data_IF_981056741783
#
_entry.id   IF_981056741783
#
_cell.length_a   1.000
_cell.length_b   1.000
_cell.length_c   1.000
_cell.angle_alpha   90.00
_cell.angle_beta   90.00
_cell.angle_gamma   90.00
#
_symmetry.space_group_name_H-M   'P 1'
#
loop_
_entity.id
_entity.type
_entity.pdbx_description
1 polymer ?
#
# COMPACT_ATOMS: atom_id res chain seq x y z
N UNK A 1 -1.62 18.23 -21.13
CA UNK A 1 -0.43 17.84 -20.71
C UNK A 1 -1.92 16.34 -20.05
N UNK A 2 -1.71 15.49 -20.48
CA UNK A 2 -1.85 14.43 -19.21
C UNK A 2 -1.33 14.63 -17.93
N UNK A 3 -2.04 15.15 -16.18
CA UNK A 3 -1.70 14.76 -15.18
C UNK A 3 -0.86 13.27 -15.01
N UNK A 4 0.32 13.54 -14.74
CA UNK A 4 1.04 12.02 -14.12
C UNK A 4 -0.16 11.42 -13.07
N UNK A 5 0.09 10.25 -12.82
CA UNK A 5 -0.78 9.54 -11.81
C UNK A 5 0.00 9.20 -10.51
N UNK A 6 -0.71 9.37 -9.43
CA UNK A 6 -0.33 9.10 -8.24
C UNK A 6 -0.99 7.79 -7.56
N UNK A 7 -0.73 6.88 -7.16
CA UNK A 7 -1.34 5.62 -5.94
C UNK A 7 -1.05 5.98 -4.65
N UNK A 8 -2.09 5.86 -4.27
CA UNK A 8 -2.04 5.61 -2.82
C UNK A 8 -3.25 4.08 -2.07
N UNK A 9 -2.56 3.32 -1.26
CA UNK A 9 -3.31 2.21 -0.66
C UNK A 9 -3.63 2.54 0.72
N UNK A 10 -4.82 2.08 1.13
CA UNK A 10 -4.93 1.82 2.54
C UNK A 10 -5.65 0.52 3.36
N UNK A 11 -5.08 -0.40 3.98
CA UNK A 11 -5.45 -1.56 4.18
C UNK A 11 -7.22 -1.18 5.70
N UNK A 12 -8.01 -1.89 5.47
CA UNK A 12 -9.20 -1.72 6.11
C UNK A 12 -9.05 -2.43 6.89
N UNK A 13 -7.85 -2.26 8.19
CA UNK A 13 -7.60 -3.28 9.32
C UNK A 13 -8.49 -2.38 10.81
N UNK A 14 -9.58 -1.38 10.33
CA UNK A 14 -9.53 -0.82 11.33
C UNK A 14 -10.24 0.51 11.22
N UNK A 15 -10.90 1.15 12.41
CA UNK A 15 -10.98 2.52 12.08
C UNK A 15 -9.55 3.38 11.96
N UNK A 16 -10.08 4.72 11.01
CA UNK A 16 -9.00 5.37 11.04
C UNK A 16 -8.69 6.53 12.57
N UNK A 17 -7.68 6.90 12.44
CA UNK A 17 -7.61 7.90 13.83
C UNK A 17 -6.69 9.10 13.03
N UNK A 18 -6.39 9.97 13.91
CA UNK A 18 -5.62 10.79 13.80
C UNK A 18 -4.07 11.03 12.91
N UNK A 19 -3.92 9.95 13.33
CA UNK A 19 -2.57 9.88 12.38
C UNK A 19 -2.48 9.38 11.20
N UNK A 20 -3.68 8.36 10.90
CA UNK A 20 -3.93 8.11 9.70
C UNK A 20 -4.72 9.81 8.47
N UNK A 21 -5.19 10.57 9.55
CA UNK A 21 -5.63 11.88 9.13
C UNK A 21 -4.46 12.76 8.54
N UNK A 22 -3.32 12.71 9.54
CA UNK A 22 -2.27 13.91 9.27
C UNK A 22 -1.06 13.24 8.71
N UNK A 23 -0.75 11.87 8.85
CA UNK A 23 0.24 10.98 8.13
C UNK A 23 -0.27 10.83 6.42
N UNK A 24 -1.40 11.00 6.26
CA UNK A 24 -1.81 10.38 4.53
C UNK A 24 -3.03 11.27 4.04
N UNK A 25 -4.17 11.34 4.82
CA UNK A 25 -5.01 11.76 4.04
C UNK A 25 -4.71 13.27 3.80
N UNK A 26 -4.60 14.19 4.87
CA UNK A 26 -4.15 15.41 4.28
C UNK A 26 -3.05 15.87 3.45
N UNK A 27 -2.14 15.15 2.84
CA UNK A 27 -1.27 14.43 2.17
C UNK A 27 -2.35 14.65 0.76
N UNK A 28 -3.24 13.19 0.19
CA UNK A 28 -4.02 12.97 -0.48
C UNK A 28 -4.85 14.15 -0.92
N UNK A 29 -5.04 14.51 -0.55
CA UNK A 29 -6.38 15.84 -0.72
C UNK A 29 -5.55 17.08 -1.22
N UNK A 30 -4.25 16.94 -1.14
CA UNK A 30 -3.34 18.25 -1.47
C UNK A 30 -3.29 17.45 -2.81
N UNK A 31 -2.55 16.39 -3.05
CA UNK A 31 -2.47 15.97 -4.45
C UNK A 31 -3.26 16.07 -5.45
N UNK A 32 -5.07 15.23 -4.52
CA UNK A 32 -6.17 15.71 -5.86
C UNK A 32 -5.95 16.73 -6.94
N UNK A 33 -5.28 17.92 -6.58
CA UNK A 33 -5.57 18.96 -7.63
C UNK A 33 -4.08 18.79 -8.79
N UNK A 34 -3.35 17.93 -8.22
CA UNK A 34 -1.79 18.09 -8.97
C UNK A 34 -1.83 17.10 -9.81
N UNK A 35 -2.15 15.95 -9.52
CA UNK A 35 -2.17 14.77 -10.02
C UNK A 35 -3.45 13.82 -10.60
N UNK A 36 -3.36 12.83 -10.99
CA UNK A 36 -4.90 12.28 -11.54
C UNK A 36 -4.55 11.01 -10.16
N UNK A 37 -5.35 10.84 -9.30
CA UNK A 37 -5.30 10.85 -8.40
C UNK A 37 -5.70 9.02 -8.01
N UNK A 38 -5.21 8.06 -7.35
CA UNK A 38 -6.30 7.05 -7.23
C UNK A 38 -5.93 6.41 -6.08
N UNK A 39 -7.06 5.89 -4.99
CA UNK A 39 -7.11 5.80 -4.11
C UNK A 39 -7.64 4.09 -3.79
N UNK A 40 -7.01 3.23 -3.45
CA UNK A 40 -7.17 1.86 -3.15
C UNK A 40 -7.75 1.39 -1.70
N UNK A 41 -8.70 0.89 -1.47
CA UNK A 41 -8.55 0.06 -0.32
C UNK A 41 -8.24 -1.05 -0.30
N UNK A 42 -6.91 -1.59 -0.13
CA UNK A 42 -6.13 -2.53 0.14
C UNK A 42 -6.72 -3.78 0.39
N UNK A 43 -7.99 -4.47 0.17
CA UNK A 43 -8.79 -5.67 0.86
C UNK A 43 -7.77 -6.65 0.81
N UNK A 44 -7.64 -7.21 -0.16
CA UNK A 44 -6.07 -7.92 -0.15
C UNK A 44 -4.66 -8.12 0.52
N UNK A 45 -4.35 -6.78 0.66
CA UNK A 45 -3.34 -6.69 1.97
C UNK A 45 -3.36 -7.06 2.91
N UNK A 46 -4.92 -6.85 3.68
CA UNK A 46 -5.51 -7.25 5.04
C UNK A 46 -5.55 -8.05 5.11
N UNK A 47 -5.91 -9.25 4.34
CA UNK A 47 -5.98 -10.58 4.39
C UNK A 47 -4.40 -11.51 4.87
N UNK A 48 -3.94 -10.59 4.09
CA UNK A 48 -2.10 -11.07 4.58
C UNK A 48 -2.07 -11.24 5.72
N UNK A 49 -2.22 -10.60 6.88
CA UNK A 49 -2.67 -10.59 8.37
C UNK A 49 -3.96 -10.91 8.52
N UNK A 50 -5.13 -10.63 8.31
CA UNK A 50 -6.23 -11.09 8.54
C UNK A 50 -6.72 -11.99 8.23
N UNK A 51 -7.05 -13.45 7.69
CA UNK A 51 -7.19 -14.22 7.49
C UNK A 51 -7.44 -14.86 7.67
N UNK A 52 -7.74 -15.09 9.40
CA UNK A 52 -8.29 -15.93 10.01
C UNK A 52 -9.72 -15.74 10.77
N UNK A 53 -9.74 -13.65 10.62
CA UNK A 53 -10.65 -13.39 10.63
C UNK A 53 -11.59 -12.25 9.97
N UNK A 54 -12.30 -12.01 9.50
CA UNK A 54 -12.59 -11.46 7.97
C UNK A 54 -13.83 -10.27 7.83
N UNK A 55 -14.21 -10.99 9.28
CA UNK A 55 -15.70 -10.70 9.76
C UNK A 55 -16.22 -8.73 9.31
N UNK A 56 -14.78 -7.71 9.88
CA UNK A 56 -14.82 -6.50 10.01
C UNK A 56 -14.39 -6.05 8.57
N UNK A 57 -13.85 -6.56 7.62
CA UNK A 57 -13.42 -6.26 6.28
C UNK A 57 -14.35 -5.11 5.51
N UNK A 58 -15.05 -5.90 5.41
CA UNK A 58 -16.56 -4.83 4.78
C UNK A 58 -16.56 -3.45 5.34
N UNK A 59 -17.16 -4.18 6.70
CA UNK A 59 -17.60 -2.49 7.12
C UNK A 59 -16.17 -1.64 7.35
N UNK A 60 -15.47 -2.06 7.55
CA UNK A 60 -13.98 -1.01 7.60
C UNK A 60 -13.68 -0.56 6.34
N UNK A 61 -13.87 -1.23 4.88
CA UNK A 61 -13.83 -0.74 3.51
C UNK A 61 -14.70 0.42 3.58
N UNK A 62 -16.26 0.05 3.99
CA UNK A 62 -17.04 1.68 3.97
C UNK A 62 -16.59 2.96 4.49
N UNK A 63 -16.27 2.00 6.26
CA UNK A 63 -16.08 3.42 7.26
C UNK A 63 -14.67 4.47 6.67
N UNK A 64 -13.80 3.39 6.18
CA UNK A 64 -12.56 3.83 5.31
C UNK A 64 -12.65 5.07 4.30
N UNK A 65 -13.68 4.64 3.46
CA UNK A 65 -14.27 5.34 2.11
C UNK A 65 -15.03 6.93 2.58
N UNK A 66 -15.66 6.32 3.38
CA UNK A 66 -16.51 7.50 3.93
C UNK A 66 -15.55 8.42 5.10
N UNK A 67 -14.46 7.70 5.89
CA UNK A 67 -13.54 8.92 6.22
C UNK A 67 -13.02 9.92 5.28
N UNK A 68 -12.64 9.11 4.12
CA UNK A 68 -11.58 9.76 3.05
C UNK A 68 -12.18 11.01 2.33
N UNK A 69 -13.86 10.99 2.22
CA UNK A 69 -14.23 11.81 1.69
C UNK A 69 -14.73 13.00 3.28
N UNK A 70 -14.91 12.64 4.40
CA UNK A 70 -14.70 13.19 5.23
C UNK A 70 -13.47 14.26 5.44
N UNK A 71 -12.74 13.76 4.91
CA UNK A 71 -11.33 14.44 5.20
C UNK A 71 -11.56 15.68 4.22
N UNK A 72 -12.23 15.38 3.12
CA UNK A 72 -11.77 16.40 1.97
C UNK A 72 -11.34 15.72 0.25
N UNK A 73 -11.47 14.55 0.34
CA UNK A 73 -10.68 13.56 -0.75
C UNK A 73 -12.67 13.99 -1.54
N UNK A 74 -12.37 14.06 -3.06
CA UNK A 74 -13.22 14.38 -3.81
C UNK A 74 -13.32 13.59 -4.73
N UNK A 75 -14.38 12.61 -4.96
CA UNK A 75 -14.85 11.37 -6.17
C UNK A 75 -14.64 12.24 -6.91
N UNK A 76 -14.85 13.10 -7.78
CA UNK A 76 -14.78 14.14 -8.88
C UNK A 76 -13.55 14.20 -9.44
N UNK A 77 -12.80 14.55 -8.51
CA UNK A 77 -11.24 14.28 -8.76
C UNK A 77 -10.35 13.56 -8.44
N UNK A 78 -10.96 13.04 -7.73
CA UNK A 78 -9.71 10.93 -7.34
C UNK A 78 -10.83 9.79 -7.70
N UNK A 79 -10.37 8.89 -7.99
CA UNK A 79 -10.55 7.53 -8.53
C UNK A 79 -10.66 6.86 -7.08
N UNK A 80 -11.70 6.48 -6.62
CA UNK A 80 -11.95 5.24 -5.41
C UNK A 80 -12.04 4.32 -5.91
N UNK A 81 -11.43 2.88 -5.16
CA UNK A 81 -12.12 2.00 -5.96
C UNK A 81 -11.31 0.69 -4.69
N UNK A 82 -11.40 -0.46 -4.79
CA UNK A 82 -11.37 -1.53 -3.65
C UNK A 82 -10.33 -2.81 -4.67
N UNK A 83 -9.80 -3.03 -3.75
CA UNK A 83 -8.45 -3.85 -4.53
C UNK A 83 -9.09 -4.94 -5.35
N UNK A 84 -9.97 -6.00 -4.65
CA UNK A 84 -10.40 -7.10 -4.96
C UNK A 84 -11.83 -6.82 -6.21
N UNK A 85 -12.10 -5.58 -6.80
CA UNK A 85 -12.90 -5.61 -7.62
C UNK A 85 -12.20 -5.29 -8.97
N UNK A 86 -10.73 -5.12 -9.06
CA UNK A 86 -10.04 -5.06 -10.08
C UNK A 86 -9.06 -6.18 -10.16
N UNK A 87 -9.32 -7.46 -10.54
CA UNK A 87 -8.29 -8.40 -10.77
C UNK A 87 -7.52 -8.71 -11.68
N UNK A 88 -7.09 -7.58 -12.47
CA UNK A 88 -5.90 -6.92 -12.82
C UNK A 88 -4.64 -7.09 -11.62
N UNK A 89 -4.85 -6.68 -10.74
CA UNK A 89 -3.81 -6.85 -9.50
C UNK A 89 -3.57 -8.01 -8.83
N UNK A 90 -4.35 -8.85 -9.03
CA UNK A 90 -4.17 -10.71 -8.88
C UNK A 90 -3.16 -10.97 -10.14
N UNK A 91 -3.35 -10.59 -11.52
CA UNK A 91 -2.94 -11.22 -12.75
C UNK A 91 -1.69 -10.64 -12.74
N UNK A 92 -1.47 -9.40 -12.37
CA UNK A 92 -0.02 -8.52 -13.10
C UNK A 92 0.41 -9.31 -11.58
N UNK A 93 0.02 -9.27 -10.40
CA UNK A 93 1.08 -10.34 -9.15
C UNK A 93 1.33 -11.27 -9.54
N UNK A 94 1.14 -12.20 -10.15
CA UNK A 94 1.19 -13.83 -10.28
C UNK A 94 2.35 -13.42 -11.23
N UNK A 95 2.23 -12.66 -12.12
CA UNK A 95 3.26 -12.46 -13.45
C UNK A 95 4.49 -11.78 -12.97
N UNK A 96 4.26 -11.10 -11.85
CA UNK A 96 5.39 -10.12 -11.27
C UNK A 96 6.13 -11.79 -10.24
N UNK A 97 5.79 -12.78 -9.43
CA UNK A 97 5.99 -13.58 -9.03
C UNK A 97 6.98 -14.61 -9.97
N UNK A 98 6.91 -14.87 -11.38
CA UNK A 98 7.39 -15.95 -12.08
C UNK A 98 9.14 -15.07 -12.16
N UNK A 99 9.45 -13.64 -11.93
CA UNK A 99 10.12 -13.35 -12.42
C UNK A 99 11.22 -12.44 -10.80
N UNK A 100 10.47 -12.36 -9.77
CA UNK A 100 11.00 -12.23 -8.61
C UNK A 100 11.48 -13.40 -7.98
N UNK A 101 12.84 -13.01 -7.45
CA UNK A 101 13.62 -13.74 -7.07
C UNK A 101 12.91 -13.87 -5.31
N UNK A 102 12.86 -15.24 -4.46
CA UNK A 102 12.40 -14.87 -2.61
C UNK A 102 13.38 -13.95 -2.22
N UNK A 103 14.92 -14.14 -1.96
CA UNK A 103 15.68 -13.37 -1.43
C UNK A 103 15.23 -11.81 -1.42
N UNK A 104 14.70 -11.76 -2.83
CA UNK A 104 14.21 -10.32 -2.45
C UNK A 104 13.38 -9.84 -1.65
N UNK A 105 12.41 -10.34 -1.68
CA UNK A 105 11.58 -10.66 -0.36
C UNK A 105 11.33 -10.52 1.03
N UNK A 106 12.62 -11.26 1.44
CA UNK A 106 13.38 -11.91 2.55
C UNK A 106 13.91 -10.46 3.54
N UNK A 107 14.63 -9.92 2.02
CA UNK A 107 15.41 -8.75 2.50
C UNK A 107 14.63 -7.41 2.81
N UNK A 108 13.32 -7.40 2.59
CA UNK A 108 12.66 -6.21 3.20
C UNK A 108 12.72 -6.08 4.45
N UNK A 109 12.82 -4.86 5.39
CA UNK A 109 13.73 -4.65 6.80
C UNK A 109 12.02 -5.01 7.19
N UNK A 110 10.86 -4.50 6.62
CA UNK A 110 9.27 -4.46 7.41
C UNK A 110 8.86 -5.99 7.30
N UNK A 111 9.56 -6.50 6.90
CA UNK A 111 9.25 -8.22 6.79
C UNK A 111 9.46 -9.04 8.30
N UNK A 112 10.88 -9.04 8.46
CA UNK A 112 11.58 -9.28 9.92
C UNK A 112 10.74 -8.67 10.83
N UNK A 113 10.57 -7.29 10.85
CA UNK A 113 9.99 -6.57 12.13
C UNK A 113 8.44 -7.08 12.60
N UNK A 114 7.75 -7.25 11.37
CA UNK A 114 6.45 -7.63 11.50
C UNK A 114 6.37 -9.10 11.82
N UNK A 115 7.18 -10.22 11.30
CA UNK A 115 7.34 -11.51 12.02
C UNK A 115 7.66 -11.18 13.56
N UNK A 116 8.43 -10.10 13.95
CA UNK A 116 8.63 -10.16 15.68
C UNK A 116 7.82 -9.87 15.95
N UNK A 117 7.15 -8.58 15.68
CA UNK A 117 6.03 -7.50 16.14
C UNK A 117 4.50 -8.64 16.23
N UNK A 118 4.29 -9.31 15.43
CA UNK A 118 3.20 -10.15 15.52
C UNK A 118 3.23 -11.40 15.47
N UNK A 119 4.25 -11.83 16.78
CA UNK A 119 4.39 -13.09 16.56
C UNK A 119 3.24 -13.82 17.71
N UNK A 120 2.09 -13.72 17.65
CA UNK A 120 0.88 -13.82 17.80
C UNK A 120 0.10 -14.44 16.85
N UNK A 121 0.83 -14.15 15.67
CA UNK A 121 -0.06 -14.47 14.54
C UNK A 121 1.03 -15.78 13.66
N UNK A 122 0.71 -17.04 12.72
CA UNK A 122 1.05 -17.36 11.77
C UNK A 122 1.07 -16.69 10.66
N UNK A 123 2.46 -15.66 10.71
CA UNK A 123 3.14 -15.19 9.39
C UNK A 123 3.62 -15.95 8.19
N UNK A 124 4.05 -17.26 8.51
CA UNK A 124 5.02 -17.97 7.72
C UNK A 124 3.91 -18.47 6.08
N UNK A 125 2.95 -18.31 6.06
CA UNK A 125 2.22 -17.97 4.95
C UNK A 125 2.85 -17.12 2.89
N UNK A 126 3.16 -17.49 2.34
CA UNK A 126 3.27 -17.33 1.01
C UNK A 126 2.69 -15.89 1.10
N UNK A 127 1.36 -15.58 1.52
CA UNK A 127 1.09 -14.21 1.15
C UNK A 127 1.18 -13.29 2.31
N UNK A 128 1.99 -13.89 3.13
CA UNK A 128 2.61 -12.97 4.09
C UNK A 128 3.95 -12.43 3.00
N UNK A 129 4.65 -13.16 2.68
CA UNK A 129 6.37 -13.49 1.87
C UNK A 129 6.03 -12.60 0.75
N UNK A 130 4.95 -12.45 0.46
CA UNK A 130 4.67 -12.34 -1.17
C UNK A 130 4.03 -10.84 -1.11
N UNK A 131 3.44 -10.14 0.13
CA UNK A 131 2.39 -8.86 0.42
C UNK A 131 3.53 -8.08 0.20
N UNK A 132 5.18 -7.53 -0.06
CA UNK A 132 5.77 -6.19 -1.01
C UNK A 132 5.55 -6.77 -2.26
N UNK A 133 5.06 -7.79 -2.93
CA UNK A 133 5.06 -7.96 -4.53
C UNK A 133 3.78 -7.67 -4.75
N UNK A 134 2.59 -8.09 -4.06
CA UNK A 134 1.04 -7.23 -4.56
C UNK A 134 1.25 -6.00 -4.55
N UNK A 135 2.16 -5.29 -3.44
CA UNK A 135 2.67 -3.81 -3.33
C UNK A 135 2.75 -3.29 -4.74
N UNK A 136 3.80 -4.02 -5.69
CA UNK A 136 4.59 -3.74 -6.32
C UNK A 136 3.45 -4.10 -7.53
N UNK A 137 2.57 -5.17 -7.81
CA UNK A 137 1.59 -5.28 -8.66
C UNK A 137 0.43 -3.88 -8.61
N UNK A 138 0.14 -3.63 -7.46
CA UNK A 138 -0.91 -2.48 -7.14
C UNK A 138 -0.66 -0.91 -7.84
N UNK A 139 0.75 -1.20 -7.51
CA UNK A 139 1.73 0.41 -8.21
C UNK A 139 1.87 0.68 -9.65
N UNK A 140 2.28 -0.84 -10.08
CA UNK A 140 2.28 -0.63 -11.54
C UNK A 140 1.31 -1.29 -12.69
N UNK A 141 0.19 -1.56 -12.07
CA UNK A 141 -0.86 -1.76 -12.92
C UNK A 141 -1.60 -0.65 -13.49
N UNK A 142 -1.31 0.28 -12.67
CA UNK A 142 -2.07 1.51 -13.18
C UNK A 142 -0.96 2.64 -13.56
N UNK A 143 0.43 2.05 -13.89
CA UNK A 143 1.65 3.00 -14.22
C UNK A 143 1.47 4.13 -13.63
N UNK A 144 1.52 4.09 -12.18
CA UNK A 144 2.10 4.80 -11.50
C UNK A 144 3.08 5.72 -10.80
N UNK A 145 3.18 6.72 -11.52
CA UNK A 145 4.65 7.71 -11.22
C UNK A 145 4.85 8.18 -10.04
N UNK A 146 4.13 8.61 -9.16
CA UNK A 146 4.17 8.85 -7.83
C UNK A 146 3.33 7.95 -6.89
N UNK A 147 4.03 7.49 -5.92
CA UNK A 147 3.77 6.78 -4.23
C UNK A 147 4.00 7.68 -3.14
N UNK A 148 3.42 8.40 -2.83
CA UNK A 148 3.43 8.76 -1.41
C UNK A 148 3.51 8.19 -0.06
N UNK A 149 4.65 8.08 0.09
CA UNK A 149 5.35 7.48 1.53
C UNK A 149 5.98 7.98 2.65
N UNK A 150 5.58 7.07 3.56
CA UNK A 150 6.40 7.27 5.02
C UNK A 150 7.83 6.57 4.65
N UNK A 151 8.84 7.56 5.17
CA UNK A 151 10.26 6.73 5.36
C UNK A 151 10.46 5.27 5.44
N UNK A 152 9.51 4.93 6.39
CA UNK A 152 9.67 3.35 6.53
C UNK A 152 9.32 2.32 5.33
N UNK A 153 8.11 2.96 4.58
CA UNK A 153 8.13 2.56 3.44
C UNK A 153 8.52 2.85 2.10
N UNK A 154 9.75 3.74 2.03
CA UNK A 154 10.88 3.59 0.75
C UNK A 154 11.42 2.09 0.77
N UNK A 155 11.69 1.21 1.43
CA UNK A 155 12.22 0.12 1.32
C UNK A 155 11.47 -1.14 0.25
N UNK A 156 9.71 -0.59 0.25
CA UNK A 156 9.06 -1.52 -0.30
C UNK A 156 8.94 -0.98 -2.11
N UNK A 157 9.02 0.37 -2.14
CA UNK A 157 8.85 1.29 -3.68
C UNK A 157 10.43 1.05 -3.86
N UNK A 158 11.62 0.55 -3.61
CA UNK A 158 12.60 0.07 -3.97
C UNK A 158 13.09 -1.09 -4.50
N UNK A 159 12.44 -2.22 -3.98
CA UNK A 159 11.59 -3.03 -4.14
C UNK A 159 10.89 -3.32 -5.46
N UNK A 160 9.93 -1.90 -5.50
CA UNK A 160 9.12 -2.07 -6.33
C UNK A 160 9.72 -1.92 -7.65
N UNK A 161 10.48 -0.69 -7.70
CA UNK A 161 11.97 -0.13 -8.49
C UNK A 161 12.74 -1.54 -9.28
N UNK A 162 12.87 -2.49 -8.57
CA UNK A 162 14.21 -3.68 -8.62
C UNK A 162 13.16 -4.70 -9.46
N UNK A 163 12.14 -4.82 -9.03
CA UNK A 163 10.96 -6.11 -9.60
C UNK A 163 10.96 -5.27 -10.98
N UNK A 164 10.26 -3.87 -11.17
CA UNK A 164 10.05 -3.63 -12.17
C UNK A 164 11.25 -3.53 -13.35
N UNK A 165 12.06 -2.73 -12.87
CA UNK A 165 13.52 -3.38 -13.90
C UNK A 165 13.40 -4.22 -14.58
N UNK A 166 13.28 -5.71 -13.73
CA UNK A 166 13.68 -6.69 -13.68
C UNK A 166 12.61 -7.31 -14.52
N UNK A 167 11.30 -7.04 -14.63
CA UNK A 167 10.08 -7.38 -15.34
C UNK A 167 10.86 -6.76 -16.59
N UNK A 168 11.08 -5.84 -17.22
CA UNK A 168 11.08 -4.52 -18.33
C UNK A 168 12.17 -5.03 -18.94
N UNK A 169 13.37 -5.60 -18.52
CA UNK A 169 14.52 -6.14 -19.18
C UNK A 169 14.09 -8.04 -19.28
N UNK A 170 13.17 -8.37 -19.17
CA UNK A 170 12.64 -9.62 -20.06
C UNK A 170 11.50 -9.18 -20.86
N UNK A 171 10.56 -8.16 -20.67
CA UNK A 171 9.76 -8.19 -21.38
C UNK A 171 9.70 -6.35 -22.20
N UNK A 172 10.37 -5.80 -22.55
CA UNK A 172 10.60 -4.38 -23.04
C UNK A 172 9.44 -4.05 -24.03
N UNK A 173 8.64 -4.91 -24.39
CA UNK A 173 7.44 -4.18 -25.14
C UNK A 173 6.14 -4.24 -24.45
N UNK A 174 6.73 -4.80 -23.06
CA UNK A 174 5.20 -4.40 -21.96
C UNK A 174 5.87 -3.67 -20.84
N UNK A 175 6.63 -2.84 -21.08
CA UNK A 175 7.14 -2.07 -20.31
C UNK A 175 6.68 -1.34 -19.05
N UNK A 176 6.63 -1.88 -17.87
CA UNK A 176 6.10 -0.90 -16.56
C UNK A 176 7.04 0.30 -16.29
N UNK A 177 5.88 1.20 -15.50
CA UNK A 177 6.58 2.51 -15.29
C UNK A 177 7.66 2.48 -14.39
N UNK A 178 8.70 2.77 -13.89
CA UNK A 178 9.24 2.84 -12.57
C UNK A 178 8.73 4.04 -11.38
N UNK A 179 8.29 3.49 -10.33
CA UNK A 179 7.17 4.62 -9.52
C UNK A 179 8.50 5.29 -9.15
N UNK A 180 8.02 6.79 -8.51
CA UNK A 180 8.89 7.83 -7.37
C UNK A 180 8.25 7.96 -5.90
N UNK A 181 8.64 8.29 -4.97
CA UNK A 181 8.33 8.83 -3.99
C UNK A 181 7.80 10.23 -3.73
N UNK A 182 7.02 10.06 -3.45
CA UNK A 182 6.72 11.75 -2.57
C UNK A 182 6.46 11.53 -0.94
N UNK A 183 7.52 11.90 -0.37
CA UNK A 183 7.85 12.06 0.99
C UNK A 183 6.70 12.68 1.40
N UNK A 184 6.04 12.22 2.55
CA UNK A 184 4.68 12.65 3.63
C UNK A 184 5.73 13.96 4.13
N UNK A 185 5.37 15.10 4.18
CA UNK A 185 6.38 16.13 5.24
C UNK A 185 5.95 15.78 6.49
N UNK A 186 5.27 15.08 7.16
CA UNK A 186 4.78 14.39 8.61
C UNK A 186 5.80 13.93 9.20
N UNK A 187 6.02 14.54 10.60
CA UNK A 187 6.83 14.01 11.47
C UNK A 187 6.36 12.77 11.97
N UNK A 188 6.95 11.84 12.37
CA UNK A 188 6.78 10.73 13.35
C UNK A 188 5.80 11.29 14.63
N UNK A 189 4.27 11.34 14.47
CA UNK A 189 3.98 12.15 15.77
C UNK A 189 4.21 10.33 17.03
N UNK A 190 4.95 10.56 18.09
CA UNK A 190 5.51 9.90 18.90
C UNK A 190 4.14 9.24 19.27
N UNK A 191 4.02 7.78 18.98
CA UNK A 191 3.18 6.65 19.32
C UNK A 191 3.02 7.05 20.81
N UNK A 192 1.76 7.47 21.43
CA UNK A 192 1.42 7.62 22.83
C UNK A 192 1.16 5.99 23.68
N UNK A 193 2.07 5.31 23.92
CA UNK A 193 2.39 4.17 24.80
C UNK A 193 1.35 5.13 26.04
N UNK A 194 0.34 4.00 26.14
CA UNK A 194 -0.26 4.35 28.11
C UNK A 194 1.08 3.11 28.63
N UNK A 195 1.94 3.80 29.13
CA UNK A 195 2.66 2.84 30.12
C UNK A 195 2.05 2.75 31.59
N UNK A 196 1.21 1.69 31.65
CA UNK A 196 0.18 1.32 32.76
C UNK A 196 1.60 1.05 33.41
N UNK A 197 1.96 1.32 34.30
CA UNK A 197 2.89 0.73 35.67
C UNK A 197 1.67 0.79 36.68
N UNK A 198 1.24 -0.76 36.77
CA UNK A 198 0.20 -1.15 38.04
C UNK A 198 1.28 -1.50 39.04
N UNK A 199 1.99 -0.92 39.92
CA UNK A 199 2.58 -1.75 41.02
C UNK A 199 1.47 -2.34 41.83
#
# INVERSE_FOLDING_TARGET
MNKQRVLSGMRPTGKLHLGHLVGALQNWVTLQDKYDSFHCVVDWHALTTHYADTSEIVANTFDNVADWIGAGLDPEKSTFFIQSLVPEHAELYLLLQMVTPIPWLERVPTYKEQVEQLSDRDLSSIGFLGYPLLQAADIAVYDAHWVPVGEDQVPHLELTREVVRRFNNFYPAAALIEPQQILTPTPRLPGGSPRSKCS
#
